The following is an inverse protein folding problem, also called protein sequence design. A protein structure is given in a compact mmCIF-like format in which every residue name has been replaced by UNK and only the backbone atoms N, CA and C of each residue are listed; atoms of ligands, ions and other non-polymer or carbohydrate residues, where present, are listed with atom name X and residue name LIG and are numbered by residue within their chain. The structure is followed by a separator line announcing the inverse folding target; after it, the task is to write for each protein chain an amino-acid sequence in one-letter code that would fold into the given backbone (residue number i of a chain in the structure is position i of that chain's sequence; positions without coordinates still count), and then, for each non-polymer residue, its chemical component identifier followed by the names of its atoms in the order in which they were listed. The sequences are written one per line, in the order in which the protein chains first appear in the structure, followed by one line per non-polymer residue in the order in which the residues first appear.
data_IF_268903841479
#
_entry.id   IF_268903841479
#
_cell.length_a   1.000
_cell.length_b   1.000
_cell.length_c   1.000
_cell.angle_alpha   90.00
_cell.angle_beta   90.00
_cell.angle_gamma   90.00
#
_symmetry.space_group_name_H-M   'P 1'
#
loop_
_entity.id
_entity.type
_entity.pdbx_description
1 polymer ?
#
# COMPACT_ATOMS: atom_id res chain seq x y z
N UNK A 1 -16.79 31.32 44.63
CA UNK A 1 -16.91 30.14 43.89
C UNK A 1 -16.71 28.97 44.23
N UNK A 2 -17.90 28.41 44.34
CA UNK A 2 -17.67 26.59 45.14
C UNK A 2 -16.82 25.95 44.17
N UNK A 3 -16.76 24.79 45.49
CA UNK A 3 -14.89 23.85 44.96
C UNK A 3 -15.78 22.78 44.25
N UNK A 4 -16.92 22.56 44.61
CA UNK A 4 -17.91 21.30 43.59
C UNK A 4 -18.31 21.70 42.57
N UNK A 5 -18.02 22.88 42.04
CA UNK A 5 -18.36 23.70 40.45
C UNK A 5 -16.74 22.87 39.73
N UNK A 6 -15.99 22.94 40.67
CA UNK A 6 -14.35 22.63 39.77
C UNK A 6 -14.16 20.99 39.62
N UNK A 7 -14.92 20.59 40.71
CA UNK A 7 -14.57 19.16 40.77
C UNK A 7 -15.60 17.97 39.95
N UNK A 8 -16.84 19.11 39.00
CA UNK A 8 -17.66 18.81 38.66
C UNK A 8 -17.50 18.50 37.16
N UNK A 9 -16.87 20.15 36.85
CA UNK A 9 -16.06 20.39 35.82
C UNK A 9 -14.52 19.98 35.42
N UNK A 10 -14.15 19.12 36.46
CA UNK A 10 -12.97 18.45 36.15
C UNK A 10 -13.35 16.74 35.68
N UNK A 11 -14.58 16.60 36.53
CA UNK A 11 -15.09 15.25 36.37
C UNK A 11 -15.46 15.29 34.63
N UNK A 12 -16.59 16.18 34.65
CA UNK A 12 -16.61 16.78 33.28
C UNK A 12 -15.45 16.86 31.69
N UNK A 13 -14.48 17.51 31.95
CA UNK A 13 -13.44 17.40 31.51
C UNK A 13 -12.71 15.82 31.06
N UNK A 14 -12.80 15.25 32.22
CA UNK A 14 -11.78 13.67 32.37
C UNK A 14 -12.90 13.31 31.17
N UNK A 15 -14.70 12.69 31.64
CA UNK A 15 -15.20 12.17 30.79
C UNK A 15 -15.17 12.31 29.65
N UNK A 16 -15.18 13.28 28.72
CA UNK A 16 -15.17 14.00 27.67
C UNK A 16 -13.45 13.68 27.24
N UNK A 17 -12.47 13.40 27.91
CA UNK A 17 -11.38 12.86 27.32
C UNK A 17 -10.16 14.03 27.12
N UNK A 18 -10.44 15.01 27.84
CA UNK A 18 -9.86 16.32 26.79
C UNK A 18 -8.74 16.46 28.08
N UNK A 19 -8.49 16.28 29.51
CA UNK A 19 -7.74 15.61 30.39
C UNK A 19 -6.85 14.31 30.02
N UNK A 20 -7.19 13.84 28.75
CA UNK A 20 -6.48 12.68 28.29
C UNK A 20 -5.29 13.12 27.23
N UNK A 21 -6.57 13.69 26.21
CA UNK A 21 -5.43 13.98 25.09
C UNK A 21 -4.69 15.55 25.49
N UNK A 22 -4.71 16.59 26.51
CA UNK A 22 -4.05 17.21 26.76
C UNK A 22 -2.72 16.40 27.42
N UNK A 23 -3.00 15.56 28.60
CA UNK A 23 -1.83 14.51 28.99
C UNK A 23 -0.90 13.99 27.45
N UNK A 24 -1.55 13.23 26.85
CA UNK A 24 -0.78 12.78 25.63
C UNK A 24 -0.67 13.55 24.48
N UNK A 25 -0.64 14.51 24.26
CA UNK A 25 -0.27 15.74 23.51
C UNK A 25 0.82 16.57 24.33
N UNK A 26 0.71 16.66 25.87
CA UNK A 26 1.97 17.50 26.50
C UNK A 26 3.05 15.91 26.04
N UNK A 27 2.82 14.98 26.54
CA UNK A 27 3.68 13.42 26.49
C UNK A 27 4.48 13.74 25.28
N UNK A 28 3.57 13.63 24.14
CA UNK A 28 3.64 13.62 22.49
C UNK A 28 4.72 14.92 22.39
N UNK A 29 4.80 15.73 22.96
CA UNK A 29 5.53 17.36 22.93
C UNK A 29 6.90 17.07 23.52
N UNK A 30 6.57 16.93 24.90
CA UNK A 30 7.99 16.21 25.74
C UNK A 30 8.45 14.95 24.72
N UNK A 31 8.15 14.20 24.10
CA UNK A 31 8.82 12.89 23.15
C UNK A 31 9.01 13.70 21.96
N UNK A 32 8.84 14.79 21.71
CA UNK A 32 9.14 15.33 19.77
C UNK A 32 10.29 16.34 20.16
N UNK A 33 9.89 17.09 22.02
CA UNK A 33 11.08 17.96 21.95
C UNK A 33 12.38 16.93 22.76
N UNK A 34 12.23 15.78 22.81
CA UNK A 34 13.35 14.48 23.30
C UNK A 34 13.77 14.17 22.01
N UNK A 35 13.01 14.33 20.77
CA UNK A 35 13.64 13.24 19.51
C UNK A 35 13.91 14.26 18.62
N UNK A 36 13.81 14.97 18.39
CA UNK A 36 14.10 16.58 17.95
C UNK A 36 15.47 17.66 18.58
N UNK A 37 16.01 16.50 19.20
CA UNK A 37 17.71 17.00 19.74
C UNK A 37 19.03 16.39 18.78
N UNK A 38 18.31 17.21 17.45
CA UNK A 38 19.19 17.76 16.04
C UNK A 38 19.83 19.49 16.90
N UNK A 39 20.84 19.48 17.00
CA UNK A 39 21.69 20.80 17.38
C UNK A 39 20.84 21.84 16.66
N UNK A 40 19.60 22.73 17.40
CA UNK A 40 19.44 23.87 17.06
C UNK A 40 20.03 24.69 16.85
N UNK A 41 20.32 25.25 16.12
CA UNK A 41 21.54 26.24 16.09
C UNK A 41 21.25 27.06 16.79
N UNK A 42 22.16 28.32 17.44
CA UNK A 42 22.27 29.40 18.65
C UNK A 42 21.46 30.27 17.74
N UNK A 43 21.36 30.31 16.18
CA UNK A 43 20.44 31.47 15.67
C UNK A 43 19.20 31.15 15.49
N UNK A 44 18.63 29.90 15.38
CA UNK A 44 17.21 29.27 15.68
C UNK A 44 16.44 29.65 17.08
N UNK A 45 17.69 29.71 18.15
CA UNK A 45 17.18 30.12 19.33
C UNK A 45 16.67 31.43 19.93
N UNK A 46 17.77 32.09 19.17
CA UNK A 46 17.44 33.73 18.94
C UNK A 46 16.37 34.12 17.82
N UNK A 47 15.65 33.64 17.50
CA UNK A 47 14.61 33.68 16.22
C UNK A 47 13.33 33.40 17.11
N UNK A 48 13.64 32.25 17.79
CA UNK A 48 12.29 31.88 18.68
C UNK A 48 12.50 33.15 20.04
N UNK A 49 13.66 33.44 20.48
CA UNK A 49 13.68 34.18 21.48
C UNK A 49 12.56 35.56 21.72
N UNK A 50 13.66 36.13 20.01
CA UNK A 50 12.62 37.57 19.22
C UNK A 50 11.21 37.35 19.20
N UNK A 51 10.58 36.26 18.48
CA UNK A 51 9.11 36.41 18.44
C UNK A 51 8.65 35.84 20.19
N UNK A 52 8.73 35.13 20.66
CA UNK A 52 8.49 35.67 21.89
C UNK A 52 8.63 36.37 22.84
N UNK A 53 9.60 37.08 22.62
CA UNK A 53 9.64 38.65 23.60
C UNK A 53 8.84 39.89 22.60
N UNK A 54 8.28 39.70 21.48
CA UNK A 54 7.91 40.44 20.69
C UNK A 54 6.06 39.93 21.13
N UNK A 55 6.17 38.73 21.15
CA UNK A 55 4.66 38.14 21.29
C UNK A 55 4.29 38.92 23.30
N UNK A 56 5.24 38.58 24.56
CA UNK A 56 5.10 39.28 25.55
C UNK A 56 5.14 40.73 25.24
N UNK A 57 5.56 41.37 24.57
CA UNK A 57 5.25 43.17 24.84
C UNK A 57 4.42 43.30 24.21
N UNK A 58 3.51 42.52 22.99
CA UNK A 58 2.40 43.10 23.02
C UNK A 58 0.81 42.29 23.18
N UNK A 59 1.21 41.84 24.59
CA UNK A 59 0.51 41.06 25.58
C UNK A 59 -0.34 39.75 24.69
N UNK A 60 0.37 39.29 24.02
CA UNK A 60 -0.91 38.20 23.10
C UNK A 60 -0.23 36.95 23.85
N UNK A 61 -1.13 36.64 25.44
CA UNK A 61 -0.46 35.80 25.95
C UNK A 61 -1.39 34.54 25.52
N UNK A 62 -2.60 34.23 24.92
CA UNK A 62 -2.74 32.87 24.33
C UNK A 62 -1.97 32.18 23.16
N UNK A 63 -1.42 33.15 22.28
CA UNK A 63 -0.20 33.07 21.18
C UNK A 63 1.04 32.56 21.71
N UNK A 64 1.53 33.34 22.80
CA UNK A 64 2.88 32.95 23.67
C UNK A 64 2.66 31.51 24.46
N UNK A 65 1.62 31.27 24.62
CA UNK A 65 1.22 29.79 25.68
C UNK A 65 1.09 28.69 24.35
N UNK A 66 0.69 29.20 23.52
CA UNK A 66 0.66 27.70 22.32
C UNK A 66 1.96 27.90 21.71
N UNK A 67 2.65 28.84 21.33
CA UNK A 67 4.16 29.10 21.03
C UNK A 67 4.90 28.56 22.12
N UNK A 68 5.04 28.46 23.29
CA UNK A 68 6.01 27.95 24.33
C UNK A 68 5.52 26.66 24.33
N UNK A 69 4.34 25.74 24.01
CA UNK A 69 3.79 24.56 24.04
C UNK A 69 4.67 23.53 22.44
N UNK A 70 4.69 24.69 21.30
CA UNK A 70 5.53 24.15 20.02
C UNK A 70 7.03 24.68 20.45
N UNK A 71 7.42 25.45 20.70
CA UNK A 71 9.14 26.06 20.65
C UNK A 71 9.82 25.51 22.54
N UNK A 72 10.11 24.70 22.25
CA UNK A 72 11.20 25.00 23.76
C UNK A 72 11.81 26.06 24.00
N UNK A 73 11.39 27.06 24.80
CA UNK A 73 12.29 28.35 25.02
C UNK A 73 13.02 27.63 26.39
N UNK A 74 14.33 27.78 26.47
CA UNK A 74 15.00 27.56 27.61
C UNK A 74 14.81 29.40 28.53
N UNK A 75 14.58 30.42 28.22
CA UNK A 75 14.16 31.29 29.09
C UNK A 75 12.93 31.48 29.45
N UNK A 76 13.12 31.49 31.12
CA UNK A 76 12.29 31.69 31.73
C UNK A 76 11.69 33.17 32.04
N UNK A 77 10.47 33.80 31.35
CA UNK A 77 10.00 35.12 31.31
C UNK A 77 9.43 35.81 32.70
N UNK A 78 9.14 34.64 33.41
CA UNK A 78 8.32 35.01 34.91
C UNK A 78 9.90 35.61 35.86
N UNK A 79 11.31 35.12 35.22
CA UNK A 79 12.16 35.36 36.56
C UNK A 79 12.86 36.40 36.30
N UNK A 80 12.59 37.15 35.76
CA UNK A 80 13.52 38.79 35.34
C UNK A 80 12.59 39.54 35.18
N UNK A 81 12.02 39.89 35.94
CA UNK A 81 11.93 41.87 36.51
C UNK A 81 13.19 42.46 37.08
N UNK A 82 13.34 43.00 35.94
CA UNK A 82 14.60 44.06 36.85
C UNK A 82 13.52 45.03 37.57
N UNK A 83 13.06 45.26 38.77
CA UNK A 83 12.42 46.16 39.46
C UNK A 83 13.20 47.50 39.35
N UNK A 84 12.52 48.29 38.28
CA UNK A 84 13.14 49.70 38.36
C UNK A 84 12.23 49.84 39.06
N UNK A 85 12.53 50.35 40.13
CA UNK A 85 12.40 51.26 41.32
C UNK A 85 11.58 52.78 40.83
N UNK A 86 10.34 52.95 40.86
CA UNK A 86 9.75 54.14 39.89
C UNK A 86 8.52 54.11 40.03
N UNK A 87 8.10 54.60 40.36
CA UNK A 87 6.35 55.08 40.03
C UNK A 87 5.90 55.24 38.71
N UNK A 88 5.62 54.04 38.22
CA UNK A 88 4.34 54.29 37.36
C UNK A 88 4.14 53.17 36.54
N UNK A 89 2.83 52.77 36.43
CA UNK A 89 2.18 50.98 36.37
C UNK A 89 2.25 50.55 35.24
N UNK A 90 3.59 50.62 34.20
CA UNK A 90 3.60 49.50 33.35
C UNK A 90 4.38 48.69 33.27
N UNK A 91 4.85 47.71 34.18
CA UNK A 91 5.94 46.58 34.35
C UNK A 91 6.06 45.85 32.72
N UNK A 92 7.25 46.99 32.48
CA UNK A 92 7.76 46.70 31.18
C UNK A 92 8.52 45.18 30.84
N UNK A 93 8.40 44.33 30.85
CA UNK A 93 9.32 43.44 31.02
C UNK A 93 10.11 43.04 29.57
N UNK A 94 11.26 44.49 29.64
CA UNK A 94 12.30 43.86 28.85
C UNK A 94 13.37 42.67 29.35
N UNK A 95 13.97 42.28 27.83
CA UNK A 95 15.35 41.58 28.56
C UNK A 95 16.34 41.97 29.26
N UNK A 96 17.01 41.39 29.78
CA UNK A 96 18.49 42.00 30.13
C UNK A 96 19.41 41.68 29.10
N UNK A 97 20.63 43.14 29.02
CA UNK A 97 21.58 43.29 28.65
C UNK A 97 22.42 42.56 28.02
N UNK A 98 22.44 41.27 28.74
CA UNK A 98 23.32 39.92 28.68
C UNK A 98 22.63 39.44 27.77
N UNK A 99 21.44 39.06 27.77
CA UNK A 99 20.39 38.53 26.62
C UNK A 99 20.33 39.38 25.26
N UNK A 100 20.71 40.36 25.29
CA UNK A 100 20.87 41.23 24.10
C UNK A 100 21.88 41.75 23.48
N UNK A 101 23.05 41.07 24.02
CA UNK A 101 24.39 41.57 23.73
C UNK A 101 24.52 39.90 22.76
N UNK A 102 24.55 38.97 23.77
CA UNK A 102 24.51 37.61 23.02
C UNK A 102 23.53 37.62 21.60
N UNK A 103 22.18 38.30 21.46
CA UNK A 103 21.22 38.36 20.70
C UNK A 103 22.19 38.45 19.39
N UNK A 104 22.21 39.70 19.55
CA UNK A 104 23.29 40.77 18.50
C UNK A 104 24.42 40.25 17.92
N UNK A 105 25.50 39.81 19.13
CA UNK A 105 26.68 38.73 18.47
C UNK A 105 26.29 37.84 17.48
N UNK A 106 24.75 36.72 18.27
CA UNK A 106 25.03 35.54 16.90
C UNK A 106 23.81 36.25 15.63
N UNK A 107 23.40 37.24 15.65
CA UNK A 107 22.82 37.12 14.83
C UNK A 107 23.91 38.26 13.52
N UNK A 108 25.00 38.55 14.19
CA UNK A 108 26.04 39.15 13.35
C UNK A 108 26.33 40.51 13.31
N UNK A 109 25.53 41.26 14.30
CA UNK A 109 25.70 42.62 14.64
C UNK A 109 26.56 42.69 16.23
N UNK A 110 27.58 43.18 15.47
CA UNK A 110 28.59 43.64 16.79
C UNK A 110 27.94 44.64 17.73
N UNK A 111 27.48 44.18 19.26
CA UNK A 111 27.15 45.35 19.89
C UNK A 111 28.04 46.54 20.64
N UNK A 112 29.20 46.44 19.88
CA UNK A 112 30.05 48.10 20.04
C UNK A 112 29.81 48.51 18.77
N UNK A 113 29.60 48.30 17.50
CA UNK A 113 29.10 48.94 16.41
C UNK A 113 27.37 50.27 16.17
N UNK A 114 28.23 51.27 15.82
CA UNK A 114 27.41 52.02 15.67
C UNK A 114 25.59 51.77 15.75
N UNK A 115 25.72 50.55 14.75
CA UNK A 115 24.46 49.64 14.76
C UNK A 115 24.01 49.29 15.62
N UNK A 116 24.86 48.54 16.34
CA UNK A 116 24.90 47.23 17.87
C UNK A 116 24.24 48.74 18.63
N UNK A 117 25.05 49.56 18.97
CA UNK A 117 24.74 50.95 20.02
C UNK A 117 23.57 51.32 19.50
N UNK A 118 23.04 51.80 18.39
CA UNK A 118 21.88 51.98 18.14
C UNK A 118 20.46 51.33 18.32
N UNK A 119 20.81 50.15 18.08
CA UNK A 119 19.49 48.97 18.71
C UNK A 119 19.54 48.65 20.27
N UNK A 120 20.59 48.96 21.03
CA UNK A 120 20.58 48.62 22.28
C UNK A 120 20.05 50.20 22.89
N UNK A 121 20.62 51.05 22.40
CA UNK A 121 19.51 52.47 22.47
C UNK A 121 18.19 52.58 22.56
N UNK A 122 17.85 51.93 21.12
CA UNK A 122 16.40 52.18 21.06
C UNK A 122 15.58 51.17 21.86
N UNK A 123 15.95 49.98 22.00
CA UNK A 123 15.67 48.80 22.77
C UNK A 123 15.50 49.48 24.33
N UNK A 124 16.28 50.20 24.68
CA UNK A 124 16.28 50.53 26.40
C UNK A 124 15.58 52.06 26.42
N UNK A 125 15.63 53.08 25.46
CA UNK A 125 14.53 54.14 25.71
C UNK A 125 13.02 54.05 25.15
N UNK A 126 12.88 53.22 23.88
CA UNK A 126 11.58 53.05 23.55
C UNK A 126 10.95 51.56 24.03
N UNK A 127 9.74 51.45 24.09
CA UNK A 127 8.95 51.21 24.52
C UNK A 127 8.61 49.64 23.36
N UNK A 128 9.95 49.68 22.27
CA UNK A 128 9.68 48.65 21.10
C UNK A 128 10.17 47.28 20.99
N UNK A 129 9.60 46.48 20.88
CA UNK A 129 10.30 44.82 20.92
C UNK A 129 11.33 44.76 20.21
N UNK A 130 12.45 44.30 20.99
CA UNK A 130 13.67 44.04 20.13
C UNK A 130 13.72 43.74 19.04
N UNK A 131 13.45 42.87 18.40
CA UNK A 131 12.94 42.24 17.07
C UNK A 131 12.79 43.71 16.12
N UNK A 132 11.83 44.53 16.29
CA UNK A 132 11.49 46.14 15.63
C UNK A 132 13.05 46.76 15.56
N UNK A 133 13.30 46.86 16.65
CA UNK A 133 14.83 47.37 16.78
C UNK A 133 15.85 47.40 15.65
N UNK A 134 16.17 45.77 15.82
CA UNK A 134 16.74 45.40 14.89
C UNK A 134 16.99 45.45 13.63
N UNK A 135 15.17 45.30 13.17
CA UNK A 135 14.73 45.58 11.88
C UNK A 135 14.54 47.09 11.37
N UNK A 136 14.44 47.57 12.31
CA UNK A 136 15.07 49.66 12.31
C UNK A 136 16.08 49.48 12.18
N UNK A 137 16.99 49.13 12.88
CA UNK A 137 18.62 49.37 12.10
C UNK A 137 19.08 48.64 10.92
N UNK A 138 18.60 47.30 10.66
CA UNK A 138 18.61 47.48 9.04
C UNK A 138 18.20 48.38 8.28
N UNK A 139 17.23 49.06 8.39
CA UNK A 139 16.57 49.59 7.52
C UNK A 139 17.70 51.13 7.27
N UNK A 140 17.34 51.53 8.43
CA UNK A 140 18.30 52.64 8.56
C UNK A 140 19.60 52.82 8.03
N UNK A 141 20.23 51.95 7.80
CA UNK A 141 21.93 51.70 7.70
C UNK A 141 21.77 50.80 5.98
N UNK A 142 20.76 50.36 5.71
CA UNK A 142 20.56 50.12 4.26
C UNK A 142 20.37 50.97 3.51
N UNK A 143 19.48 52.35 3.93
CA UNK A 143 19.10 53.15 3.19
C UNK A 143 20.04 54.20 3.05
N UNK A 144 20.86 54.68 4.09
CA UNK A 144 22.13 54.92 3.59
C UNK A 144 23.34 54.76 2.39
N UNK A 145 23.28 53.42 2.13
CA UNK A 145 23.99 52.64 1.24
C UNK A 145 23.61 53.06 -0.39
N UNK A 146 22.42 53.61 -0.17
CA UNK A 146 21.64 53.83 -1.46
C UNK A 146 20.62 55.40 -1.88
N UNK A 147 21.39 56.34 -1.25
CA UNK A 147 20.74 57.57 -1.57
C UNK A 147 22.36 58.51 -1.77
N UNK A 148 22.67 59.01 -3.02
CA UNK A 148 23.87 59.82 -3.41
C UNK A 148 24.05 60.68 -2.72
N UNK A 149 25.50 60.69 -1.86
CA UNK A 149 26.26 61.77 -1.95
C UNK A 149 27.53 61.20 -2.07
N UNK A 150 28.61 61.68 -2.92
CA UNK A 150 30.03 61.12 -2.23
C UNK A 150 30.53 62.35 -1.50
N UNK A 151 30.02 62.15 -0.35
CA UNK A 151 30.59 62.20 0.68
C UNK A 151 32.44 61.94 0.75
N UNK A 152 32.96 63.00 0.66
CA UNK A 152 34.30 63.49 0.28
C UNK A 152 34.84 63.66 2.09
N UNK A 153 34.50 62.88 2.82
CA UNK A 153 35.05 63.16 4.32
C UNK A 153 36.25 61.70 4.38
N UNK A 154 37.28 61.96 4.41
CA UNK A 154 38.01 62.73 5.19
C UNK A 154 37.64 62.58 6.55
N UNK A 155 37.43 61.46 7.00
CA UNK A 155 37.23 61.03 8.59
C UNK A 155 38.64 60.32 8.80
N UNK A 156 38.84 61.98 9.43
CA UNK A 156 40.70 62.12 10.08
C UNK A 156 40.19 61.55 11.33
N UNK A 157 40.12 59.82 11.78
CA UNK A 157 40.59 59.37 12.59
C UNK A 157 41.62 59.34 12.87
N UNK A 158 42.15 60.30 14.02
CA UNK A 158 43.20 60.49 14.94
C UNK A 158 43.53 58.92 15.10
N UNK A 159 44.35 58.29 14.78
CA UNK A 159 45.43 57.48 15.50
C UNK A 159 46.79 57.98 14.87
N UNK A 160 47.53 58.53 15.84
CA UNK A 160 48.82 58.81 15.96
C UNK A 160 49.41 57.93 16.75
N UNK A 161 49.35 56.78 16.16
CA UNK A 161 50.06 55.76 16.38
C UNK A 161 50.58 54.33 15.78
N UNK A 162 50.48 54.56 14.44
CA UNK A 162 51.76 53.14 14.03
C UNK A 162 51.91 53.44 12.57
N UNK A 163 53.13 54.41 12.27
CA UNK A 163 53.73 54.00 10.76
C UNK A 163 53.66 52.33 10.77
N UNK A 164 53.24 52.13 9.22
CA UNK A 164 53.50 51.24 8.41
C UNK A 164 52.92 51.47 6.91
N UNK A 165 53.69 51.63 6.17
CA UNK A 165 53.47 51.48 4.91
C UNK A 165 53.72 50.12 4.31
N UNK A 166 52.60 49.95 4.83
CA UNK A 166 52.11 48.33 4.45
C UNK A 166 52.29 48.30 2.61
N UNK A 167 53.04 47.82 2.14
CA UNK A 167 53.62 47.72 1.04
C UNK A 167 52.78 47.26 -0.14
N UNK A 168 52.22 47.85 -1.35
CA UNK A 168 51.50 46.61 -2.30
C UNK A 168 51.68 45.48 -2.49
N UNK A 169 53.35 45.23 -2.26
CA UNK A 169 53.85 44.05 -2.22
C UNK A 169 53.52 42.87 -0.96
N UNK A 170 52.92 43.53 -0.06
CA UNK A 170 52.80 42.51 1.28
C UNK A 170 51.16 41.81 0.66
N UNK A 171 50.29 42.71 0.26
CA UNK A 171 49.18 42.87 -0.25
C UNK A 171 48.93 41.72 -1.70
N UNK A 172 49.80 42.24 -2.51
CA UNK A 172 50.27 41.46 -3.75
C UNK A 172 50.70 39.68 -3.13
N UNK A 173 51.40 39.31 -2.16
CA UNK A 173 51.96 38.29 -1.85
C UNK A 173 50.44 37.20 -1.08
N UNK A 174 49.66 37.96 0.18
CA UNK A 174 48.16 37.63 0.08
C UNK A 174 47.29 37.29 -0.68
N UNK A 175 47.29 38.10 -1.46
CA UNK A 175 46.28 37.67 -2.96
C UNK A 175 46.84 36.42 -3.79
N UNK A 176 48.26 36.59 -3.92
CA UNK A 176 49.01 35.24 -4.71
C UNK A 176 48.22 33.78 -3.80
N UNK A 177 48.83 34.11 -2.37
CA UNK A 177 48.47 33.22 -1.96
C UNK A 177 47.39 32.48 -1.75
N UNK A 178 46.37 33.50 -1.51
CA UNK A 178 44.78 33.18 -1.87
C UNK A 178 44.26 32.18 -2.71
N UNK A 179 44.51 32.88 -3.88
CA UNK A 179 44.17 32.51 -5.62
C UNK A 179 44.98 31.10 -6.05
N UNK A 180 46.17 30.66 -5.23
CA UNK A 180 46.69 29.10 -5.01
C UNK A 180 45.83 28.67 -3.84
N UNK A 181 45.34 28.92 -2.60
CA UNK A 181 44.16 28.71 -1.64
C UNK A 181 42.70 28.31 -2.72
N UNK A 182 42.45 28.92 -3.38
CA UNK A 182 41.27 28.85 -4.03
C UNK A 182 41.72 28.30 -5.54
N UNK A 183 42.92 27.27 -6.22
CA UNK A 183 42.39 26.96 -7.25
C UNK A 183 42.93 25.53 -6.14
N UNK A 184 43.46 25.00 -5.17
CA UNK A 184 43.30 23.72 -4.53
C UNK A 184 41.79 23.47 -4.19
N UNK A 185 41.20 24.47 -3.37
CA UNK A 185 39.86 24.20 -3.11
C UNK A 185 38.95 23.60 -3.60
N UNK A 186 38.77 24.01 -5.26
CA UNK A 186 38.40 24.06 -6.55
C UNK A 186 38.91 22.65 -7.44
N UNK A 187 39.94 22.37 -7.46
CA UNK A 187 40.49 21.26 -7.46
C UNK A 187 40.00 20.15 -6.32
N UNK A 188 40.08 20.09 -5.25
CA UNK A 188 39.43 19.46 -4.47
C UNK A 188 37.96 19.14 -4.33
N UNK A 189 37.18 20.31 -4.61
CA UNK A 189 35.73 20.10 -5.00
C UNK A 189 35.24 19.37 -6.50
N UNK A 190 36.50 19.80 -7.20
CA UNK A 190 35.99 18.80 -8.73
C UNK A 190 36.40 17.02 -8.19
N UNK A 191 37.24 17.19 -7.44
CA UNK A 191 37.60 15.55 -7.26
C UNK A 191 36.42 14.86 -6.81
N UNK A 192 35.90 15.87 -5.40
CA UNK A 192 34.91 15.18 -4.54
C UNK A 192 33.59 14.63 -5.73
N UNK A 193 33.57 16.38 -6.59
CA UNK A 193 32.14 15.95 -6.90
C UNK A 193 32.42 14.83 -8.24
N UNK A 194 33.24 14.69 -8.77
CA UNK A 194 33.98 13.46 -9.65
C UNK A 194 33.51 11.85 -8.55
N UNK A 195 33.64 12.06 -7.62
CA UNK A 195 33.57 10.66 -7.06
C UNK A 195 32.19 10.70 -6.30
N UNK A 196 31.55 11.54 -6.32
CA UNK A 196 30.09 11.79 -5.91
C UNK A 196 29.28 11.34 -7.32
N UNK A 197 29.68 11.70 -8.21
CA UNK A 197 28.98 11.49 -9.35
C UNK A 197 29.37 9.60 -10.10
N UNK A 198 30.54 9.22 -9.81
CA UNK A 198 30.80 7.82 -9.97
C UNK A 198 30.13 7.48 -9.11
N UNK A 199 29.84 7.44 -7.66
CA UNK A 199 29.17 6.74 -6.83
C UNK A 199 27.74 6.76 -7.48
N UNK A 200 26.92 7.81 -7.98
CA UNK A 200 25.40 7.80 -7.98
C UNK A 200 25.78 7.07 -9.27
N UNK A 201 26.21 7.12 -10.10
CA UNK A 201 26.34 5.95 -11.54
C UNK A 201 25.98 4.57 -10.55
N UNK A 202 27.29 4.01 -10.11
CA UNK A 202 26.61 2.85 -9.47
C UNK A 202 25.69 2.13 -9.13
N UNK A 203 25.22 3.21 -8.22
CA UNK A 203 23.81 2.92 -7.48
C UNK A 203 22.71 3.18 -8.27
N UNK A 204 22.83 4.23 -9.40
CA UNK A 204 21.65 3.94 -10.74
C UNK A 204 22.02 2.52 -11.23
N UNK A 205 22.72 2.18 -11.46
CA UNK A 205 23.56 0.85 -12.04
C UNK A 205 22.89 -0.48 -11.35
N UNK A 206 22.93 -0.39 -10.10
CA UNK A 206 22.31 -1.54 -8.98
C UNK A 206 20.83 -1.51 -9.04
N UNK A 207 20.14 0.05 -9.48
CA UNK A 207 19.14 0.10 -9.20
C UNK A 207 18.08 -0.55 -10.00
N UNK A 208 19.20 -0.05 -11.40
CA UNK A 208 17.92 -1.31 -12.71
C UNK A 208 18.44 -2.56 -12.39
N UNK A 209 19.72 -3.10 -12.43
CA UNK A 209 19.67 -4.66 -11.79
C UNK A 209 18.47 -4.97 -10.68
N UNK A 210 18.08 -4.41 -9.77
CA UNK A 210 17.37 -4.70 -8.73
C UNK A 210 16.10 -4.61 -9.55
N UNK A 211 15.64 -3.62 -10.25
CA UNK A 211 14.53 -3.48 -10.81
C UNK A 211 14.14 -4.80 -11.76
N UNK A 212 15.45 -5.13 -12.54
CA UNK A 212 15.15 -6.33 -13.57
C UNK A 212 14.94 -7.50 -12.94
N UNK A 213 15.42 -7.83 -11.65
CA UNK A 213 15.69 -8.71 -10.88
C UNK A 213 14.05 -9.11 -10.08
N UNK A 214 13.51 -7.94 -10.02
CA UNK A 214 12.30 -7.76 -9.14
C UNK A 214 11.12 -8.27 -10.34
N UNK A 215 11.51 -8.04 -11.16
CA UNK A 215 10.50 -8.27 -12.67
C UNK A 215 10.35 -9.47 -12.91
N UNK A 216 11.81 -10.64 -13.06
CA UNK A 216 11.93 -12.08 -12.98
C UNK A 216 11.15 -12.50 -11.63
N UNK A 217 11.34 -12.11 -10.62
CA UNK A 217 11.01 -12.38 -9.27
C UNK A 217 8.96 -12.60 -9.70
N UNK A 218 8.81 -11.65 -10.03
CA UNK A 218 7.10 -11.04 -10.15
C UNK A 218 6.42 -12.19 -11.16
N UNK A 219 7.51 -12.08 -12.14
CA UNK A 219 6.90 -13.24 -13.59
C UNK A 219 6.42 -14.38 -13.04
N UNK A 220 8.19 -15.04 -12.33
CA UNK A 220 7.99 -16.45 -11.51
C UNK A 220 6.94 -16.62 -10.74
N UNK A 221 6.50 -15.40 -9.91
CA UNK A 221 5.59 -15.79 -8.87
C UNK A 221 4.18 -15.89 -9.28
N UNK A 222 3.83 -14.94 -10.75
CA UNK A 222 2.95 -15.04 -11.42
C UNK A 222 2.63 -16.44 -11.88
N UNK A 223 3.66 -16.97 -12.88
CA UNK A 223 3.83 -18.69 -12.71
C UNK A 223 3.22 -19.61 -11.79
N UNK A 224 3.43 -19.47 -10.66
CA UNK A 224 3.66 -20.16 -9.67
C UNK A 224 1.90 -19.73 -9.46
N UNK A 225 1.47 -18.68 -8.85
CA UNK A 225 -0.06 -18.71 -9.12
C UNK A 225 -0.92 -19.32 -10.17
N UNK A 226 -0.86 -19.27 -10.98
CA UNK A 226 -1.27 -20.03 -12.52
C UNK A 226 -1.37 -21.50 -12.50
N UNK A 227 0.33 -22.42 -11.93
CA UNK A 227 0.13 -23.56 -11.32
C UNK A 227 -0.53 -23.99 -10.31
N UNK A 228 -0.64 -23.27 -9.01
CA UNK A 228 -1.36 -23.44 -8.06
C UNK A 228 -3.00 -23.49 -8.44
N UNK A 229 -3.54 -22.45 -9.10
CA UNK A 229 -5.12 -22.03 -9.74
C UNK A 229 -5.60 -23.40 -10.43
N UNK A 230 -4.19 -23.70 -11.36
CA UNK A 230 -4.48 -25.08 -12.24
C UNK A 230 -4.32 -26.55 -11.30
N UNK A 231 -3.69 -26.81 -10.34
CA UNK A 231 -3.45 -28.05 -9.23
C UNK A 231 -4.87 -27.98 -8.67
N UNK A 232 -5.48 -26.60 -8.13
CA UNK A 232 -6.65 -26.35 -7.36
C UNK A 232 -7.95 -27.15 -8.00
N UNK A 233 -7.72 -26.76 -9.62
CA UNK A 233 -8.92 -27.23 -10.38
C UNK A 233 -8.88 -28.73 -10.88
N UNK A 234 -7.64 -29.15 -10.64
CA UNK A 234 -7.55 -30.71 -11.04
C UNK A 234 -8.02 -31.72 -9.61
N UNK A 235 -7.71 -30.90 -8.80
CA UNK A 235 -7.91 -31.61 -7.37
C UNK A 235 -9.20 -31.57 -7.12
N UNK A 236 -10.70 -30.46 -7.76
CA UNK A 236 -11.92 -30.07 -7.34
C UNK A 236 -11.94 -31.38 -8.64
N UNK A 237 -11.63 -31.50 -9.90
CA UNK A 237 -11.82 -32.06 -10.68
C UNK A 237 -11.49 -34.11 -10.21
N UNK A 238 -10.87 -34.21 -9.43
CA UNK A 238 -10.53 -35.34 -8.80
C UNK A 238 -11.39 -35.67 -7.90
N UNK A 239 -11.61 -34.97 -7.03
CA UNK A 239 -12.68 -35.28 -5.91
C UNK A 239 -14.17 -35.44 -6.49
N UNK A 240 -14.32 -34.77 -7.30
CA UNK A 240 -15.93 -34.95 -8.54
C UNK A 240 -15.73 -36.81 -8.75
N UNK A 241 -14.91 -36.96 -9.78
CA UNK A 241 -14.51 -38.53 -10.20
C UNK A 241 -14.67 -39.29 -9.07
N UNK A 242 -13.65 -38.94 -8.25
CA UNK A 242 -13.78 -39.71 -7.00
C UNK A 242 -15.37 -40.08 -6.48
N UNK A 243 -16.11 -39.05 -6.05
CA UNK A 243 -17.55 -38.63 -6.01
C UNK A 243 -18.62 -39.92 -6.82
N UNK A 244 -18.43 -39.83 -7.88
CA UNK A 244 -18.98 -40.24 -9.38
C UNK A 244 -18.87 -42.02 -8.91
N UNK A 245 -17.17 -41.93 -8.69
CA UNK A 245 -17.09 -43.55 -8.89
C UNK A 245 -17.23 -44.32 -7.94
N UNK A 246 -17.60 -43.99 -6.57
CA UNK A 246 -18.57 -43.95 -4.99
C UNK A 246 -20.09 -44.29 -5.74
N UNK A 247 -20.40 -43.62 -6.01
CA UNK A 247 -22.04 -44.00 -6.67
C UNK A 247 -22.10 -44.87 -7.81
N UNK A 248 -21.14 -45.51 -9.30
CA UNK A 248 -21.11 -45.91 -9.72
C UNK A 248 -21.00 -47.37 -8.82
N UNK A 249 -19.86 -47.35 -7.71
CA UNK A 249 -19.65 -48.51 -7.12
C UNK A 249 -20.53 -49.24 -6.57
N UNK A 250 -21.70 -48.20 -6.02
CA UNK A 250 -22.91 -48.56 -5.24
C UNK A 250 -23.98 -48.81 -6.09
N UNK A 251 -24.24 -48.14 -7.30
CA UNK A 251 -24.79 -48.64 -8.29
C UNK A 251 -25.07 -49.86 -8.84
N UNK A 252 -23.73 -50.94 -9.31
CA UNK A 252 -23.03 -51.96 -9.30
C UNK A 252 -23.71 -52.95 -8.13
N UNK A 253 -23.08 -52.70 -7.18
CA UNK A 253 -23.93 -53.58 -6.15
C UNK A 253 -25.16 -53.50 -5.81
N UNK A 254 -25.91 -52.48 -6.20
CA UNK A 254 -27.47 -53.11 -6.35
C UNK A 254 -27.95 -53.74 -7.66
N UNK A 255 -27.27 -53.48 -8.46
CA UNK A 255 -27.17 -54.55 -10.12
C UNK A 255 -26.99 -56.06 -9.72
N UNK A 256 -25.81 -55.78 -8.83
CA UNK A 256 -25.14 -57.73 -8.77
C UNK A 256 -26.34 -58.41 -8.10
N UNK A 257 -26.93 -57.83 -6.85
CA UNK A 257 -28.09 -58.25 -6.07
C UNK A 257 -29.61 -58.20 -7.05
N UNK A 258 -29.85 -57.40 -7.68
CA UNK A 258 -30.78 -57.64 -8.76
C UNK A 258 -30.56 -58.96 -9.52
N UNK A 259 -29.36 -58.74 -10.30
CA UNK A 259 -28.86 -59.97 -10.72
C UNK A 259 -28.92 -61.25 -10.37
N UNK A 260 -28.76 -61.70 -8.85
CA UNK A 260 -28.53 -62.89 -8.28
C UNK A 260 -30.67 -62.99 -8.18
N UNK A 261 -31.19 -61.87 -7.83
CA UNK A 261 -32.87 -62.21 -7.34
C UNK A 261 -33.35 -62.99 -8.95
N UNK A 262 -32.56 -62.31 -9.95
CA UNK A 262 -33.12 -62.66 -11.27
C UNK A 262 -33.20 -63.88 -11.96
N UNK A 263 -31.50 -64.41 -11.27
CA UNK A 263 -31.35 -65.69 -11.60
C UNK A 263 -32.03 -66.87 -10.74
N UNK A 264 -32.10 -66.28 -9.63
CA UNK A 264 -33.07 -67.31 -8.63
C UNK A 264 -34.05 -67.84 -9.17
N UNK A 265 -35.22 -66.33 -9.64
CA UNK A 265 -36.54 -66.70 -9.95
C UNK A 265 -36.25 -67.15 -11.53
N UNK A 266 -35.25 -67.12 -12.47
CA UNK A 266 -35.29 -68.13 -13.46
C UNK A 266 -35.08 -69.56 -13.15
N UNK A 267 -34.28 -70.07 -12.44
CA UNK A 267 -34.37 -71.05 -12.09
C UNK A 267 -35.67 -71.60 -10.89
N UNK A 268 -36.32 -70.62 -10.36
CA UNK A 268 -37.89 -71.31 -10.13
C UNK A 268 -38.91 -71.57 -11.05
N UNK A 269 -38.70 -70.77 -12.25
CA UNK A 269 -39.63 -70.58 -13.48
C UNK A 269 -38.87 -71.82 -14.22
N UNK A 270 -38.01 -72.33 -14.13
CA UNK A 270 -37.53 -73.10 -14.94
C UNK A 270 -38.13 -74.57 -14.68
N UNK A 271 -37.88 -74.79 -13.32
CA UNK A 271 -38.36 -75.68 -12.29
C UNK A 271 -40.40 -75.78 -12.43
N UNK A 272 -40.70 -74.97 -12.76
CA UNK A 272 -41.98 -74.70 -12.61
C UNK A 272 -42.34 -75.38 -14.27
N UNK A 273 -41.76 -74.82 -15.58
CA UNK A 273 -42.41 -75.30 -16.54
C UNK A 273 -41.58 -76.88 -16.74
N UNK A 274 -40.32 -77.15 -16.01
CA UNK A 274 -40.23 -79.08 -16.38
C UNK A 274 -41.17 -79.21 -15.59
N UNK A 275 -42.06 -79.15 -14.08
CA UNK A 275 -43.52 -79.39 -13.67
C UNK A 275 -43.75 -79.39 -14.91
N UNK A 276 -44.65 -78.78 -15.09
CA UNK A 276 -45.82 -78.81 -16.83
C UNK A 276 -45.06 -79.27 -17.56
N UNK A 277 -44.13 -79.45 -18.01
CA UNK A 277 -43.58 -80.70 -18.91
C UNK A 277 -44.09 -82.17 -18.99
N UNK A 278 -43.92 -82.24 -17.38
CA UNK A 278 -44.13 -83.63 -16.61
C UNK A 278 -45.64 -83.63 -16.70
N UNK A 279 -46.12 -82.46 -16.15
CA UNK A 279 -47.62 -82.87 -16.47
C UNK A 279 -48.25 -82.91 -17.47
N UNK A 280 -47.66 -82.75 -18.73
CA UNK A 280 -48.46 -82.15 -19.95
C UNK A 280 -48.10 -84.23 -20.66
N UNK A 281 -46.88 -84.48 -20.13
CA UNK A 281 -46.93 -85.91 -20.23
C UNK A 281 -47.12 -86.88 -19.85
N UNK A 282 -47.70 -86.90 -18.39
CA UNK A 282 -48.76 -87.87 -17.37
C UNK A 282 -50.18 -87.40 -18.18
N UNK A 283 -50.52 -86.34 -18.49
CA UNK A 283 -51.80 -85.87 -19.14
C UNK A 283 -51.84 -86.83 -20.40
N UNK A 284 -50.90 -86.81 -21.49
CA UNK A 284 -50.89 -87.76 -22.45
C UNK A 284 -50.77 -89.04 -22.27
N UNK A 285 -50.05 -89.41 -21.54
CA UNK A 285 -50.04 -91.01 -20.77
C UNK A 285 -51.43 -91.51 -20.50
N UNK A 286 -52.49 -90.24 -19.62
CA UNK A 286 -53.85 -90.57 -19.43
C UNK A 286 -54.87 -90.91 -20.56
N UNK A 287 -54.47 -89.71 -21.51
CA UNK A 287 -55.26 -89.62 -23.03
C UNK A 287 -54.45 -90.48 -23.82
N UNK A 288 -54.14 -91.45 -23.58
CA UNK A 288 -53.33 -92.83 -23.82
C UNK A 288 -54.00 -94.06 -23.39
N UNK A 289 -54.51 -93.89 -22.32
CA UNK A 289 -54.82 -95.06 -21.30
C UNK A 289 -56.20 -94.55 -21.98
N UNK A 290 -57.28 -93.59 -22.00
CA UNK A 290 -58.51 -93.48 -22.15
C UNK A 290 -58.63 -93.47 -23.82
N UNK A 291 -58.87 -94.80 -24.09
CA UNK A 291 -59.80 -95.09 -25.67
C UNK A 291 -60.79 -94.69 -25.68
N UNK A 292 -60.95 -93.66 -25.96
CA UNK A 292 -62.41 -93.68 -27.03
C UNK A 292 -63.74 -92.77 -26.25
N UNK A 293 -64.54 -91.84 -27.09
CA UNK A 293 -65.65 -91.14 -26.84
C UNK A 293 -64.99 -89.88 -26.32
N UNK A 294 -65.40 -88.54 -26.73
CA UNK A 294 -66.29 -88.22 -27.51
C UNK A 294 -66.08 -86.68 -27.98
N UNK A 295 -66.39 -86.60 -29.84
CA UNK A 295 -66.73 -85.27 -30.76
C UNK A 295 -67.89 -84.72 -29.35
N UNK A 296 -67.27 -83.22 -29.08
CA UNK A 296 -67.89 -82.34 -28.59
C UNK A 296 -67.45 -80.85 -28.78
N UNK A 297 -67.53 -79.74 -29.53
CA UNK A 297 -67.53 -78.29 -28.90
C UNK A 297 -66.16 -77.61 -28.56
N UNK A 298 -65.89 -77.45 -30.08
CA UNK A 298 -65.32 -76.09 -29.77
C UNK A 298 -66.22 -74.89 -28.76
N UNK A 299 -65.65 -74.49 -28.22
CA UNK A 299 -66.02 -72.92 -27.66
C UNK A 299 -64.93 -72.72 -26.11
N UNK A 300 -63.91 -72.54 -26.19
CA UNK A 300 -62.94 -72.29 -25.17
C UNK A 300 -61.69 -71.11 -26.14
N UNK A 301 -61.87 -70.34 -27.02
CA UNK A 301 -60.94 -69.65 -27.15
C UNK A 301 -60.71 -67.95 -26.98
N UNK A 302 -62.23 -67.82 -26.14
CA UNK A 302 -62.24 -66.40 -25.92
C UNK A 302 -61.52 -65.82 -24.74
N UNK A 303 -61.19 -66.61 -23.42
CA UNK A 303 -60.68 -65.85 -22.29
C UNK A 303 -58.78 -65.63 -22.17
N UNK A 304 -58.02 -66.45 -23.87
CA UNK A 304 -56.81 -66.04 -23.78
C UNK A 304 -56.24 -64.26 -24.02
N UNK A 305 -57.43 -63.91 -24.90
CA UNK A 305 -57.19 -62.58 -25.29
C UNK A 305 -57.39 -61.45 -24.27
N UNK A 306 -58.06 -61.35 -22.98
CA UNK A 306 -58.36 -60.52 -22.05
C UNK A 306 -57.03 -60.52 -21.11
N UNK A 307 -56.19 -61.48 -20.90
CA UNK A 307 -55.05 -61.03 -20.07
C UNK A 307 -54.04 -60.65 -21.06
N UNK A 308 -54.35 -60.42 -21.80
CA UNK A 308 -52.88 -59.31 -22.65
C UNK A 308 -53.07 -57.72 -22.26
N UNK A 309 -54.66 -57.29 -22.31
CA UNK A 309 -54.25 -56.14 -21.88
C UNK A 309 -54.65 -55.54 -20.19
N UNK A 310 -54.28 -56.84 -19.64
CA UNK A 310 -54.24 -56.08 -17.97
C UNK A 310 -52.58 -56.13 -17.76
N UNK A 311 -51.77 -56.23 -18.99
CA UNK A 311 -49.84 -56.31 -19.05
C UNK A 311 -49.56 -54.59 -19.36
N UNK A 312 -50.25 -54.34 -20.16
CA UNK A 312 -50.43 -53.24 -20.54
C UNK A 312 -50.14 -51.65 -19.83
N UNK A 313 -51.10 -52.05 -18.70
CA UNK A 313 -51.69 -50.82 -17.86
C UNK A 313 -50.39 -50.96 -16.48
N UNK A 314 -49.85 -52.05 -16.66
CA UNK A 314 -48.83 -51.84 -15.31
C UNK A 314 -47.52 -50.92 -16.14
N UNK A 315 -47.37 -50.96 -17.65
CA UNK A 315 -46.38 -50.88 -18.11
C UNK A 315 -46.84 -48.60 -18.33
N UNK A 316 -47.77 -48.73 -17.99
CA UNK A 316 -48.12 -47.38 -18.26
C UNK A 316 -47.84 -46.79 -17.40
N UNK A 317 -48.49 -47.10 -16.21
CA UNK A 317 -48.15 -46.62 -14.95
C UNK A 317 -46.97 -46.26 -14.20
N UNK A 318 -45.75 -47.48 -14.93
CA UNK A 318 -44.53 -47.20 -14.54
C UNK A 318 -44.03 -46.03 -15.31
N UNK A 319 -44.27 -45.59 -16.48
CA UNK A 319 -43.98 -44.87 -17.36
C UNK A 319 -44.28 -43.08 -16.48
N UNK A 320 -45.81 -43.32 -15.96
CA UNK A 320 -46.55 -41.63 -15.36
C UNK A 320 -44.93 -41.56 -14.18
N UNK A 321 -44.96 -42.32 -13.65
CA UNK A 321 -44.04 -42.22 -12.72
C UNK A 321 -42.91 -41.41 -12.86
N UNK A 322 -42.83 -41.93 -14.02
CA UNK A 322 -41.40 -41.59 -14.73
C UNK A 322 -41.28 -40.32 -15.23
N UNK A 323 -42.24 -39.87 -15.61
CA UNK A 323 -42.92 -38.52 -16.14
C UNK A 323 -43.29 -37.49 -15.01
N UNK A 324 -43.79 -37.69 -14.29
CA UNK A 324 -44.12 -37.32 -12.51
C UNK A 324 -42.56 -36.73 -12.48
N UNK A 325 -41.83 -37.99 -12.07
CA UNK A 325 -40.32 -37.24 -11.64
C UNK A 325 -39.89 -36.42 -12.46
N UNK A 326 -39.62 -36.75 -13.80
CA UNK A 326 -38.92 -36.14 -14.42
C UNK A 326 -39.49 -34.33 -14.50
N UNK A 327 -40.77 -34.22 -14.36
CA UNK A 327 -41.75 -32.72 -14.33
C UNK A 327 -41.12 -32.36 -12.91
N UNK A 328 -41.14 -33.04 -12.15
CA UNK A 328 -40.64 -32.11 -10.33
C UNK A 328 -39.06 -32.16 -10.71
N UNK A 329 -38.40 -32.62 -11.06
CA UNK A 329 -36.95 -32.38 -11.48
C UNK A 329 -36.82 -31.25 -12.52
N UNK A 330 -37.71 -30.83 -13.34
CA UNK A 330 -37.77 -29.93 -14.13
C UNK A 330 -37.96 -28.54 -13.40
N UNK A 331 -38.88 -28.75 -12.86
CA UNK A 331 -39.46 -27.23 -11.87
C UNK A 331 -38.40 -27.16 -10.86
N UNK A 332 -37.60 -28.20 -10.67
CA UNK A 332 -36.64 -27.67 -9.34
C UNK A 332 -35.24 -26.66 -9.98
N UNK A 333 -35.11 -27.71 -11.29
CA UNK A 333 -34.38 -27.05 -12.38
C UNK A 333 -34.23 -25.57 -12.44
N UNK A 334 -36.10 -25.36 -12.87
CA UNK A 334 -36.03 -23.91 -13.20
C UNK A 334 -35.99 -23.05 -12.06
N UNK A 335 -36.19 -23.33 -10.41
CA UNK A 335 -36.23 -22.98 -9.91
C UNK A 335 -34.85 -22.30 -9.52
N UNK A 336 -33.96 -23.19 -9.42
CA UNK A 336 -32.55 -23.06 -9.42
C UNK A 336 -31.69 -22.67 -10.35
N UNK A 337 -32.38 -21.98 -11.53
CA UNK A 337 -31.98 -21.24 -12.83
C UNK A 337 -32.29 -19.83 -12.24
N UNK A 338 -33.76 -19.51 -11.91
CA UNK A 338 -34.13 -18.38 -11.05
C UNK A 338 -33.11 -17.82 -10.34
N UNK A 339 -32.81 -19.00 -9.51
CA UNK A 339 -31.91 -18.34 -8.03
C UNK A 339 -30.12 -18.39 -9.15
N UNK A 340 -29.49 -18.71 -9.71
CA UNK A 340 -28.62 -18.37 -10.17
C UNK A 340 -28.62 -17.22 -11.25
N UNK A 341 -29.55 -16.84 -11.60
CA UNK A 341 -29.86 -15.49 -12.16
C UNK A 341 -29.98 -14.61 -11.68
N UNK A 342 -31.00 -14.34 -10.46
CA UNK A 342 -31.05 -13.08 -9.84
C UNK A 342 -29.63 -12.93 -8.63
N UNK A 343 -29.03 -14.34 -8.34
CA UNK A 343 -27.15 -14.33 -7.81
C UNK A 343 -26.54 -13.28 -9.25
N UNK A 344 -26.53 -13.73 -10.32
CA UNK A 344 -25.60 -13.22 -11.36
C UNK A 344 -25.95 -11.97 -10.97
N UNK A 345 -27.41 -11.68 -11.06
CA UNK A 345 -28.02 -9.79 -11.38
C UNK A 345 -27.56 -8.84 -9.65
N UNK A 346 -28.02 -9.97 -8.77
CA UNK A 346 -26.60 -8.85 -7.69
C UNK A 346 -25.49 -9.01 -7.45
N UNK A 347 -24.76 -9.71 -8.07
CA UNK A 347 -23.49 -10.02 -8.07
C UNK A 347 -22.38 -8.36 -9.27
N UNK A 348 -23.32 -8.60 -10.12
CA UNK A 348 -23.38 -7.63 -11.43
C UNK A 348 -23.70 -6.46 -10.76
N UNK A 349 -24.60 -5.93 -10.03
CA UNK A 349 -24.95 -4.62 -9.78
C UNK A 349 -23.78 -4.14 -8.18
N UNK A 350 -23.06 -5.30 -7.65
CA UNK A 350 -22.02 -5.05 -6.47
C UNK A 350 -20.82 -4.91 -7.32
N UNK A 351 -20.47 -5.31 -8.48
CA UNK A 351 -19.58 -5.13 -8.88
C UNK A 351 -19.32 -3.64 -10.06
N UNK A 352 -20.83 -3.49 -10.41
CA UNK A 352 -20.63 -2.05 -10.95
C UNK A 352 -20.56 -1.10 -10.16
N UNK A 353 -21.05 -1.11 -8.50
CA UNK A 353 -21.02 -0.29 -7.76
C UNK A 353 -19.46 -0.40 -6.85
N UNK A 354 -18.82 -1.42 -7.18
CA UNK A 354 -17.13 -1.06 -6.50
C UNK A 354 -16.62 -0.10 -7.75
N UNK A 355 -16.99 -0.65 -9.17
CA UNK A 355 -16.15 -0.05 -10.36
C UNK A 355 -16.40 1.24 -10.32
N UNK A 356 -17.88 1.81 -9.68
CA UNK A 356 -17.55 3.30 -9.63
C UNK A 356 -17.32 3.71 -8.54
N UNK A 357 -16.59 3.07 -7.26
CA UNK A 357 -16.35 3.34 -6.33
C UNK A 357 -14.59 3.88 -6.55
N UNK A 358 -13.86 2.26 -7.10
CA UNK A 358 -12.58 2.21 -7.98
C UNK A 358 -12.08 3.63 -8.64
N UNK A 359 -13.15 3.90 -9.34
CA UNK A 359 -13.32 5.20 -10.33
C UNK A 359 -13.24 6.15 -9.68
N UNK A 360 -14.08 6.91 -8.59
CA UNK A 360 -14.13 7.98 -7.80
C UNK A 360 -12.50 7.67 -7.38
N UNK A 361 -12.19 6.91 -6.90
CA UNK A 361 -10.62 6.63 -6.44
C UNK A 361 -9.38 7.44 -7.26
N UNK A 362 -10.04 6.72 -8.51
CA UNK A 362 -8.89 7.28 -9.56
C UNK A 362 -8.73 8.73 -9.85
N UNK A 363 -10.13 8.89 -9.83
CA UNK A 363 -10.19 10.88 -10.22
C UNK A 363 -9.35 11.63 -8.76
N UNK A 364 -9.56 10.93 -7.76
CA UNK A 364 -8.24 12.23 -6.42
C UNK A 364 -7.38 11.81 -6.20
N UNK A 365 -6.30 10.87 -7.20
CA UNK A 365 -5.06 11.20 -7.84
C UNK A 365 -4.71 12.41 -8.65
N UNK A 366 -4.24 13.61 -8.45
CA UNK A 366 -3.54 14.52 -8.81
C UNK A 366 -3.24 13.63 -10.58
N UNK A 367 -3.40 14.42 -11.32
CA UNK A 367 -2.63 14.47 -12.86
C UNK A 367 -1.75 15.28 -12.91
N UNK A 368 -0.61 15.11 -12.81
CA UNK A 368 0.69 15.56 -13.24
C UNK A 368 1.10 15.07 -14.65
N UNK A 369 -0.03 15.27 -15.74
CA UNK A 369 0.57 15.88 -17.21
C UNK A 369 1.32 14.85 -18.00
N UNK A 370 1.61 14.88 -19.83
CA UNK A 370 0.36 14.33 -20.44
C UNK A 370 1.40 13.10 -21.25
N UNK A 371 1.20 12.56 -22.28
CA UNK A 371 1.32 12.78 -23.52
C UNK A 371 0.99 11.14 -24.50
N UNK A 372 0.23 11.77 -25.83
CA UNK A 372 0.43 10.49 -26.53
C UNK A 372 -0.94 9.40 -26.94
N UNK A 373 -1.96 9.86 -27.40
CA UNK A 373 -2.94 8.81 -28.41
C UNK A 373 -1.41 8.24 -29.37
N UNK A 374 -1.71 7.41 -30.31
CA UNK A 374 -2.10 7.07 -31.74
C UNK A 374 -1.92 5.60 -31.90
N UNK A 375 -3.00 4.86 -32.59
CA UNK A 375 -2.97 3.99 -33.47
C UNK A 375 -2.80 2.47 -33.40
N UNK A 376 -3.55 1.62 -33.18
CA UNK A 376 -4.18 0.05 -34.13
C UNK A 376 -3.24 0.13 -35.36
N UNK A 377 -2.46 -0.95 -35.57
CA UNK A 377 -2.53 -1.76 -36.63
C UNK A 377 -1.64 -2.83 -36.59
N UNK A 378 -2.22 -4.32 -36.58
CA UNK A 378 -2.03 -5.50 -36.83
C UNK A 378 -0.84 -5.60 -37.89
N UNK A 379 0.38 -6.24 -37.72
CA UNK A 379 1.01 -7.11 -38.98
C UNK A 379 1.38 -8.08 -37.90
N UNK A 380 1.59 -9.19 -38.87
CA UNK A 380 2.31 -10.45 -38.22
C UNK A 380 3.29 -10.37 -38.17
N UNK A 381 4.68 -11.62 -36.99
CA UNK A 381 5.77 -11.34 -37.89
C UNK A 381 6.30 -12.35 -36.33
N UNK A 382 5.76 -13.47 -37.23
CA UNK A 382 6.21 -14.72 -36.63
C UNK A 382 7.64 -15.43 -37.20
N UNK A 383 9.16 -15.30 -37.08
CA UNK A 383 10.20 -15.75 -37.48
C UNK A 383 11.07 -14.96 -36.71
N UNK A 384 11.48 -14.40 -36.05
CA UNK A 384 12.61 -13.92 -35.23
C UNK A 384 12.93 -14.93 -33.90
N UNK A 385 11.86 -15.79 -33.20
CA UNK A 385 12.37 -16.79 -31.92
C UNK A 385 13.18 -17.51 -32.33
N UNK A 386 13.55 -18.69 -33.67
CA UNK A 386 14.04 -19.75 -33.75
C UNK A 386 15.46 -19.67 -34.46
N UNK A 387 15.85 -18.49 -34.78
CA UNK A 387 16.97 -17.98 -35.25
C UNK A 387 17.96 -18.09 -34.53
N UNK A 388 17.63 -17.09 -33.50
CA UNK A 388 17.86 -16.47 -32.00
C UNK A 388 17.78 -17.65 -31.21
N UNK A 389 17.79 -18.94 -31.31
CA UNK A 389 17.44 -20.15 -30.08
C UNK A 389 19.03 -20.53 -31.39
N UNK A 390 18.22 -20.85 -32.32
CA UNK A 390 19.77 -21.53 -33.22
C UNK A 390 21.52 -21.05 -33.03
N UNK A 391 21.03 -19.89 -33.12
CA UNK A 391 22.69 -19.08 -32.76
C UNK A 391 23.31 -19.10 -31.09
N UNK A 392 22.38 -19.03 -30.15
CA UNK A 392 22.66 -19.49 -28.70
C UNK A 392 23.38 -20.64 -28.88
N UNK A 393 22.47 -21.76 -29.39
CA UNK A 393 22.73 -23.60 -29.36
C UNK A 393 24.41 -23.08 -30.12
N UNK A 394 24.42 -22.59 -31.50
CA UNK A 394 25.95 -23.06 -31.88
C UNK A 394 26.99 -22.13 -30.81
N UNK A 395 26.55 -21.00 -30.08
CA UNK A 395 27.17 -20.21 -29.60
C UNK A 395 28.04 -21.27 -28.11
N UNK A 396 27.08 -21.79 -27.78
CA UNK A 396 27.06 -22.72 -27.04
C UNK A 396 27.91 -24.09 -27.03
N UNK A 397 27.89 -24.52 -28.09
CA UNK A 397 28.41 -25.52 -28.77
C UNK A 397 29.56 -24.98 -28.79
N UNK A 398 30.08 -24.20 -29.43
CA UNK A 398 31.69 -23.61 -30.12
C UNK A 398 32.40 -23.48 -28.58
N UNK A 399 31.62 -22.98 -27.49
CA UNK A 399 32.10 -23.18 -26.40
C UNK A 399 32.46 -24.59 -25.82
N UNK A 400 31.77 -25.29 -25.73
CA UNK A 400 31.96 -26.82 -25.21
C UNK A 400 33.23 -27.38 -25.74
N UNK A 401 33.21 -27.18 -27.46
CA UNK A 401 34.49 -27.78 -28.08
C UNK A 401 35.77 -27.11 -27.58
N UNK A 402 36.04 -25.44 -27.56
CA UNK A 402 36.76 -25.41 -26.80
C UNK A 402 37.16 -25.48 -25.62
N UNK A 403 36.38 -25.91 -24.82
CA UNK A 403 36.34 -26.32 -23.09
C UNK A 403 37.03 -28.23 -23.29
N UNK A 404 36.36 -28.77 -24.14
CA UNK A 404 37.09 -29.96 -24.26
C UNK A 404 38.09 -30.09 -25.20
N UNK A 405 38.71 -29.27 -25.86
CA UNK A 405 39.70 -29.85 -26.07
C UNK A 405 41.13 -28.93 -25.50
N UNK A 406 40.56 -28.35 -24.76
CA UNK A 406 41.32 -27.39 -23.42
C UNK A 406 41.47 -28.75 -22.54
N UNK A 407 40.72 -29.81 -22.02
CA UNK A 407 40.69 -30.60 -21.38
C UNK A 407 41.30 -32.27 -21.83
N UNK A 408 41.25 -32.11 -22.89
CA UNK A 408 42.50 -33.12 -23.76
C UNK A 408 43.54 -32.40 -23.54
N UNK A 409 44.07 -31.23 -23.89
CA UNK A 409 45.16 -30.45 -24.01
C UNK A 409 45.99 -30.86 -22.24
N UNK A 410 45.20 -31.32 -21.36
CA UNK A 410 45.43 -31.07 -19.51
C UNK A 410 45.63 -32.48 -19.09
N UNK A 411 45.51 -33.92 -20.31
CA UNK A 411 46.40 -34.90 -19.97
C UNK A 411 47.30 -35.00 -20.98
#
# INVERSE_FOLDING_TARGET
MDPEYYSSLYKWFEKCGVISNIRTHLRQNLINALKNYGPKSAKQYIYDLLIAEYLLNHNYEYTLSVFASEAPLLVNFSNKTVEISGDNEKDNKKLQNDYILHVLETLGINPRDPEGQYVISQYTKNDMPLLLCILKSITMFSYNIHNDVPIKEKISLCNESTQTEVSWQLNNFYTKKLTVLKSKISAHKQMMDNKLRRKEMILKEQAVVIKDQLLILNTKLHQVQNMIHNMNLREKQLKEKIQNNKQVLQKEKELTLKEKLLLQKADRLQREQEDLKKLEEEFKKVRMQRGVQTEHTVKLSNHFLQSIEIQTDIVKDVQQDKIEVLIKEKEKLNALIQEQQLRIEQITQRALQLSRQVEGIRSLRPTEVPTQTINANTVISESSSTEDILQDAKMRLKRLEEESLKADHNI
#
